data_IF_039726762474
#
_entry.id   IF_039726762474
#
_cell.length_a   1.000
_cell.length_b   1.000
_cell.length_c   1.000
_cell.angle_alpha   90.00
_cell.angle_beta   90.00
_cell.angle_gamma   90.00
#
_symmetry.space_group_name_H-M   'P 1'
#
loop_
_entity.id
_entity.type
_entity.pdbx_description
1 polymer ?
#
# COMPACT_ATOMS: atom_id res chain seq x y z
N UNK A 1 -29.07 -5.00 24.18
CA UNK A 1 -27.69 -5.90 25.03
C UNK A 1 -26.64 -6.87 24.94
N UNK A 2 -25.62 -6.34 24.76
CA UNK A 2 -24.58 -6.83 24.66
C UNK A 2 -23.94 -8.11 25.69
N UNK A 3 -24.27 -9.46 25.43
CA UNK A 3 -24.01 -10.33 26.25
C UNK A 3 -22.65 -10.26 26.15
N UNK A 4 -22.31 -10.15 28.09
CA UNK A 4 -20.53 -10.66 28.01
C UNK A 4 -20.20 -11.61 28.32
N UNK A 5 -19.65 -12.02 26.91
CA UNK A 5 -18.83 -13.35 27.46
C UNK A 5 -17.84 -14.18 28.20
N UNK A 6 -17.70 -14.62 28.72
CA UNK A 6 -17.05 -14.56 30.00
C UNK A 6 -15.85 -15.67 29.00
N UNK A 7 -14.56 -15.20 28.35
CA UNK A 7 -13.58 -15.69 27.52
C UNK A 7 -12.98 -16.70 28.60
N UNK A 8 -12.25 -17.57 28.17
CA UNK A 8 -11.41 -18.45 29.06
C UNK A 8 -10.03 -17.23 29.43
N UNK A 9 -9.48 -17.31 30.68
CA UNK A 9 -8.08 -16.61 31.05
C UNK A 9 -6.93 -16.59 29.77
N UNK A 10 -6.62 -18.13 29.17
CA UNK A 10 -5.73 -18.04 28.55
C UNK A 10 -5.97 -17.51 27.02
N UNK A 11 -7.26 -17.30 26.79
CA UNK A 11 -7.20 -15.73 25.86
C UNK A 11 -7.74 -14.41 25.90
N UNK A 12 -7.95 -13.91 27.38
CA UNK A 12 -7.90 -13.14 27.54
C UNK A 12 -6.38 -12.13 27.91
N UNK A 13 -5.83 -13.04 27.75
CA UNK A 13 -4.45 -12.27 28.30
C UNK A 13 -3.41 -12.39 27.35
N UNK A 14 -3.65 -12.67 25.79
CA UNK A 14 -3.06 -12.97 24.54
C UNK A 14 -2.62 -11.39 24.69
N UNK A 15 -1.20 -11.61 24.10
CA UNK A 15 -0.89 -9.65 24.38
C UNK A 15 -1.20 -9.42 22.73
N UNK A 16 -1.85 -8.44 22.47
CA UNK A 16 -2.82 -7.96 21.32
C UNK A 16 -1.77 -8.18 19.99
N UNK A 17 -2.42 -8.30 18.67
CA UNK A 17 -1.94 -8.71 17.37
C UNK A 17 -1.06 -7.65 17.29
N UNK A 18 0.23 -7.62 16.69
CA UNK A 18 1.23 -6.32 16.52
C UNK A 18 0.14 -6.01 15.39
N UNK A 19 0.17 -4.41 15.26
CA UNK A 19 -0.08 -3.75 14.01
C UNK A 19 0.05 -4.32 12.76
N UNK A 20 -0.69 -4.70 11.63
CA UNK A 20 -0.66 -4.94 10.25
C UNK A 20 0.33 -3.98 9.63
N UNK A 21 1.62 -4.79 9.63
CA UNK A 21 2.65 -4.12 8.50
C UNK A 21 2.46 -3.37 7.15
N UNK A 22 0.87 -3.70 6.90
CA UNK A 22 0.33 -3.38 5.38
C UNK A 22 -0.78 -2.64 6.34
N UNK A 23 -0.81 -1.28 5.18
CA UNK A 23 -1.82 -0.25 5.16
C UNK A 23 -3.56 -1.34 5.11
N UNK A 24 -4.50 -0.99 5.64
CA UNK A 24 -5.77 -0.98 5.71
C UNK A 24 -6.42 -1.09 4.10
N UNK A 25 -7.35 -1.76 3.24
CA UNK A 25 -7.98 -2.00 2.35
C UNK A 25 -8.64 0.02 2.20
N UNK A 26 -9.00 0.36 2.85
CA UNK A 26 -9.56 1.76 3.04
C UNK A 26 -8.37 2.79 2.40
N UNK A 27 -7.03 2.45 3.06
CA UNK A 27 -6.10 3.79 3.63
C UNK A 27 -5.51 3.45 1.87
N UNK A 28 -5.43 1.94 1.43
CA UNK A 28 -5.12 1.69 0.20
C UNK A 28 -5.82 3.01 -0.95
N UNK A 29 -7.18 2.69 -0.79
CA UNK A 29 -8.16 3.14 -1.97
C UNK A 29 -8.16 5.08 -1.51
N UNK A 30 -7.77 5.21 -0.52
CA UNK A 30 -7.62 7.10 -0.22
C UNK A 30 -6.30 7.07 -0.79
N UNK A 31 -5.42 6.49 -0.85
CA UNK A 31 -3.90 6.83 -1.12
C UNK A 31 -3.80 6.91 -2.72
N UNK A 32 -4.76 6.39 -3.53
CA UNK A 32 -4.49 5.19 -5.47
C UNK A 32 -3.63 5.81 -6.17
N UNK A 33 -4.39 7.65 -5.84
CA UNK A 33 -3.74 8.36 -6.91
C UNK A 33 -2.05 8.82 -6.02
N UNK A 34 -1.66 8.54 -5.48
CA UNK A 34 -0.55 9.16 -4.94
C UNK A 34 0.53 7.98 -5.24
N UNK A 35 -0.06 6.32 -4.93
CA UNK A 35 0.30 5.47 -5.50
C UNK A 35 0.65 5.13 -7.10
N UNK A 36 -0.36 5.41 -7.95
CA UNK A 36 -0.45 5.67 -9.63
C UNK A 36 1.12 6.44 -9.57
N UNK A 37 0.96 7.65 -9.10
CA UNK A 37 2.39 8.39 -9.66
C UNK A 37 3.32 8.06 -8.48
N UNK A 38 3.78 7.11 -8.02
CA UNK A 38 4.87 7.11 -7.36
C UNK A 38 6.36 6.61 -8.01
N UNK A 39 7.34 7.38 -7.87
CA UNK A 39 8.26 7.36 -8.29
C UNK A 39 8.97 5.62 -8.67
N UNK A 40 8.45 4.50 -8.10
CA UNK A 40 8.93 3.29 -8.42
C UNK A 40 7.60 2.73 -9.28
N UNK A 41 7.28 3.23 -9.59
CA UNK A 41 5.72 2.91 -10.94
C UNK A 41 5.85 3.34 -12.01
N UNK A 42 6.58 5.22 -11.92
CA UNK A 42 6.95 5.99 -13.52
C UNK A 42 7.77 5.43 -13.78
N UNK A 43 7.26 4.74 -15.36
CA UNK A 43 8.20 4.43 -16.22
C UNK A 43 9.87 5.05 -15.65
N UNK A 44 11.13 4.77 -16.16
CA UNK A 44 12.08 5.11 -16.17
C UNK A 44 11.93 6.08 -17.10
N UNK A 45 12.52 7.59 -17.22
CA UNK A 45 12.26 9.17 -18.25
C UNK A 45 13.29 8.28 -18.99
N UNK A 46 13.02 8.15 -20.19
CA UNK A 46 14.13 8.27 -21.49
C UNK A 46 14.67 10.12 -21.43
N UNK A 47 15.86 9.99 -21.48
CA UNK A 47 15.81 11.17 -21.85
C UNK A 47 15.97 11.67 -23.01
N UNK A 48 15.24 12.80 -23.67
CA UNK A 48 14.71 13.53 -24.78
C UNK A 48 15.91 13.56 -25.87
N UNK A 49 16.69 13.14 -25.74
CA UNK A 49 18.36 13.46 -26.24
C UNK A 49 18.32 12.05 -27.24
N UNK A 50 17.48 11.18 -27.23
CA UNK A 50 17.37 9.79 -28.49
C UNK A 50 16.66 10.00 -29.60
N UNK A 51 15.53 10.71 -29.54
CA UNK A 51 14.66 10.67 -30.49
C UNK A 51 15.03 11.86 -31.73
N UNK A 52 16.46 12.04 -31.82
CA UNK A 52 17.12 13.01 -32.94
C UNK A 52 17.77 12.44 -33.94
N UNK A 53 17.79 10.80 -33.73
CA UNK A 53 18.07 9.86 -34.78
C UNK A 53 17.16 9.13 -35.50
N UNK A 54 15.77 9.12 -34.81
CA UNK A 54 14.67 8.27 -35.11
C UNK A 54 14.15 9.07 -37.16
N UNK A 55 14.80 10.04 -37.26
CA UNK A 55 14.17 10.61 -38.61
C UNK A 55 14.87 11.26 -39.60
N UNK A 56 15.74 10.23 -39.97
CA UNK A 56 16.64 10.23 -40.95
C UNK A 56 16.86 9.22 -41.73
N UNK A 57 15.63 8.85 -42.47
CA UNK A 57 15.68 7.76 -43.62
C UNK A 57 14.88 8.04 -44.19
#
# INVERSE_FOLDING_TARGET
>A
MTNHVKLPRKLSEEPEAPEPRRPSHAQVIDQLDRWANSPGLQPPRVSDEDDSEAEAI
#
